data_IF_972100119572
#
_entry.id   IF_972100119572
#
_cell.length_a   1.000
_cell.length_b   1.000
_cell.length_c   1.000
_cell.angle_alpha   90.00
_cell.angle_beta   90.00
_cell.angle_gamma   90.00
#
_symmetry.space_group_name_H-M   'P 1'
#
loop_
_entity.id
_entity.type
_entity.pdbx_description
1 polymer ?
#
# COMPACT_ATOMS: atom_id res chain seq x y z
N UNK A 1 -20.93 6.42 -4.23
CA UNK A 1 -19.41 6.26 -5.00
C UNK A 1 -19.70 5.34 -5.81
N UNK A 2 -19.80 4.38 -5.70
CA UNK A 2 -19.27 3.16 -6.35
C UNK A 2 -20.63 3.11 -7.69
N UNK A 3 -22.02 3.18 -7.12
CA UNK A 3 -22.98 3.71 -8.45
C UNK A 3 -22.77 4.60 -9.41
N UNK A 4 -22.65 5.76 -8.83
CA UNK A 4 -21.99 6.59 -9.66
C UNK A 4 -20.83 6.41 -10.72
N UNK A 5 -19.56 6.36 -10.33
CA UNK A 5 -19.00 5.53 -11.22
C UNK A 5 -18.73 4.67 -12.05
N UNK A 6 -19.64 3.22 -11.26
CA UNK A 6 -19.95 2.29 -12.09
C UNK A 6 -20.76 2.48 -13.62
N UNK A 7 -22.01 3.62 -13.36
CA UNK A 7 -22.51 4.50 -14.05
C UNK A 7 -22.24 5.23 -15.03
N UNK A 8 -21.33 6.17 -14.55
CA UNK A 8 -20.70 7.49 -15.73
C UNK A 8 -18.87 6.84 -16.38
N UNK A 9 -18.45 5.71 -15.37
CA UNK A 9 -16.98 5.24 -16.38
C UNK A 9 -16.66 3.96 -16.37
N UNK A 10 -18.20 3.29 -16.34
CA UNK A 10 -18.37 1.68 -16.71
C UNK A 10 -17.39 0.41 -15.88
N UNK A 11 -16.60 1.60 -15.04
CA UNK A 11 -15.37 0.37 -14.00
C UNK A 11 -16.27 0.56 -12.57
N UNK A 12 -16.27 -0.58 -11.97
CA UNK A 12 -16.81 -1.08 -10.45
C UNK A 12 -14.77 -1.32 -9.67
N UNK A 13 -14.95 -0.01 -8.37
CA UNK A 13 -14.07 -0.05 -7.84
C UNK A 13 -14.32 -0.83 -6.58
N UNK A 14 -14.22 -1.23 -5.77
CA UNK A 14 -14.27 -1.21 -3.92
C UNK A 14 -13.99 -0.26 -3.68
N UNK A 15 -14.46 0.21 -2.71
CA UNK A 15 -14.70 1.38 -1.72
C UNK A 15 -13.10 1.62 -1.41
N UNK A 16 -12.47 0.55 -0.77
CA UNK A 16 -10.79 0.78 -0.45
C UNK A 16 -10.34 1.18 -1.94
N UNK A 17 -10.36 0.32 -3.26
CA UNK A 17 -9.89 0.70 -4.48
C UNK A 17 -9.99 2.21 -4.63
N UNK A 18 -10.87 2.51 -4.97
CA UNK A 18 -11.31 4.24 -5.09
C UNK A 18 -10.58 4.97 -4.32
N UNK A 19 -10.89 4.72 -2.78
CA UNK A 19 -9.73 6.20 -2.23
C UNK A 19 -8.18 5.67 -2.87
N UNK A 20 -7.95 4.99 -2.96
CA UNK A 20 -6.27 4.30 -2.89
C UNK A 20 -5.97 5.10 -4.56
N UNK A 21 -7.13 4.60 -5.45
CA UNK A 21 -6.75 5.35 -6.54
C UNK A 21 -6.73 7.11 -6.61
N UNK A 22 -7.64 7.58 -5.86
CA UNK A 22 -8.01 9.14 -5.54
C UNK A 22 -6.28 9.40 -4.51
N UNK A 23 -5.65 9.24 -3.95
CA UNK A 23 -4.74 8.98 -3.02
C UNK A 23 -3.20 9.17 -3.98
N UNK A 24 -3.53 7.88 -5.43
CA UNK A 24 -2.18 8.42 -6.28
C UNK A 24 -2.54 9.29 -7.02
N UNK A 25 -3.52 9.98 -7.37
CA UNK A 25 -3.63 11.01 -8.43
C UNK A 25 -3.72 12.17 -7.48
N UNK A 26 -3.11 12.39 -6.24
CA UNK A 26 -2.55 13.66 -5.13
C UNK A 26 -4.09 14.36 -4.53
N UNK A 27 -5.08 13.32 -4.53
CA UNK A 27 -6.42 14.22 -3.76
C UNK A 27 -6.08 13.69 -2.87
N UNK A 28 -6.85 14.62 -1.89
CA UNK A 28 -6.61 14.38 -0.02
C UNK A 28 -7.84 15.24 0.09
N UNK A 29 -8.72 14.71 0.98
CA UNK A 29 -9.51 15.55 1.07
C UNK A 29 -9.65 16.43 2.10
N UNK A 30 -10.03 17.52 1.40
CA UNK A 30 -10.67 18.96 2.01
C UNK A 30 -10.86 19.10 3.71
N UNK A 31 -9.88 19.57 4.51
CA UNK A 31 -10.43 19.74 6.04
C UNK A 31 -11.41 21.22 5.63
N UNK A 32 -12.24 21.46 6.00
CA UNK A 32 -12.96 22.61 6.59
C UNK A 32 -12.25 23.64 7.27
N UNK A 33 -11.66 25.08 7.29
CA UNK A 33 -11.25 25.61 8.07
C UNK A 33 -11.51 26.00 9.43
N UNK A 34 -12.68 26.01 9.59
CA UNK A 34 -13.74 26.41 10.51
C UNK A 34 -14.55 25.09 11.13
N UNK A 35 -15.08 24.92 12.14
CA UNK A 35 -16.75 24.11 12.31
C UNK A 35 -17.32 24.51 12.08
N UNK A 36 -18.71 24.01 11.96
CA UNK A 36 -19.73 24.85 12.20
C UNK A 36 -20.51 25.14 13.15
N UNK A 37 -20.86 26.13 13.51
CA UNK A 37 -21.43 26.50 14.66
C UNK A 37 -22.51 25.48 15.46
N UNK A 38 -23.27 25.08 14.63
CA UNK A 38 -24.27 23.88 15.32
C UNK A 38 -23.85 22.71 15.28
N UNK A 39 -22.36 22.64 15.03
CA UNK A 39 -21.81 20.88 15.38
C UNK A 39 -21.90 20.68 16.82
N UNK A 40 -22.99 19.79 17.52
CA UNK A 40 -22.28 19.40 18.69
C UNK A 40 -21.63 18.11 18.77
N UNK A 41 -20.25 18.62 19.03
CA UNK A 41 -18.97 17.45 19.68
C UNK A 41 -20.03 16.32 20.34
N UNK A 42 -20.01 16.78 21.69
CA UNK A 42 -20.86 15.72 22.21
C UNK A 42 -21.59 14.69 21.58
N UNK A 43 -23.01 15.34 20.91
CA UNK A 43 -23.93 13.81 19.95
C UNK A 43 -22.80 13.21 18.92
N UNK A 44 -21.27 14.36 18.11
CA UNK A 44 -20.65 12.94 17.30
C UNK A 44 -20.25 12.31 18.31
N UNK A 45 -19.83 12.34 19.31
CA UNK A 45 -19.04 11.14 20.81
C UNK A 45 -20.37 9.80 20.89
N UNK A 46 -21.50 10.55 21.19
CA UNK A 46 -22.35 9.63 21.14
C UNK A 46 -22.84 8.77 20.04
N UNK A 47 -22.61 9.31 18.90
CA UNK A 47 -22.98 8.70 17.74
C UNK A 47 -21.93 7.64 16.99
N UNK A 48 -20.45 8.51 17.40
CA UNK A 48 -19.66 7.06 17.34
C UNK A 48 -19.55 6.12 18.49
N UNK A 49 -19.97 5.94 19.40
CA UNK A 49 -19.87 5.12 20.16
C UNK A 49 -21.26 4.07 20.17
N UNK A 50 -22.25 4.67 20.05
CA UNK A 50 -23.64 3.76 19.13
C UNK A 50 -23.63 3.26 18.57
N UNK A 51 -23.69 4.39 17.04
CA UNK A 51 -24.30 3.91 16.07
C UNK A 51 -22.73 3.46 14.83
N UNK A 52 -21.57 3.56 15.16
CA UNK A 52 -20.50 3.63 14.40
C UNK A 52 -19.97 1.87 14.37
N UNK A 53 -20.55 1.78 15.70
CA UNK A 53 -20.11 0.00 16.48
C UNK A 53 -21.15 -0.57 15.17
N UNK A 54 -22.63 -0.48 15.24
CA UNK A 54 -23.33 -0.83 14.39
C UNK A 54 -23.11 -0.39 12.71
N UNK A 55 -22.92 0.12 12.33
CA UNK A 55 -22.70 0.63 10.81
C UNK A 55 -21.80 -0.06 10.55
N UNK A 56 -20.28 -0.11 11.26
CA UNK A 56 -19.06 -0.98 10.71
C UNK A 56 -19.27 -2.14 10.53
N UNK A 57 -19.00 -2.86 9.29
CA UNK A 57 -19.08 -4.61 9.17
C UNK A 57 -17.82 -4.70 9.87
N UNK A 58 -17.72 -6.12 10.15
CA UNK A 58 -16.60 -7.00 10.79
C UNK A 58 -15.39 -6.60 10.10
N UNK A 59 -14.64 -5.96 11.15
CA UNK A 59 -13.14 -5.89 10.67
C UNK A 59 -12.58 -7.20 9.91
N UNK A 60 -11.74 -7.16 8.98
CA UNK A 60 -11.18 -8.64 8.63
C UNK A 60 -10.70 -9.11 9.85
N UNK A 61 -10.84 -10.16 10.39
CA UNK A 61 -9.86 -10.62 11.38
C UNK A 61 -8.26 -10.73 10.80
N UNK A 62 -7.57 -10.71 11.82
CA UNK A 62 -6.26 -10.84 11.09
C UNK A 62 -6.11 -12.35 10.88
N UNK A 63 -5.70 -12.46 9.46
CA UNK A 63 -5.21 -13.56 8.88
C UNK A 63 -3.76 -13.96 9.36
N UNK A 64 -3.82 -15.34 9.24
CA UNK A 64 -2.22 -15.79 9.38
C UNK A 64 -1.25 -15.02 8.65
N UNK A 65 -0.41 -14.29 8.22
CA UNK A 65 0.40 -13.78 7.46
C UNK A 65 1.47 -14.74 7.14
N UNK A 66 1.70 -15.13 5.92
CA UNK A 66 2.63 -15.80 5.90
C UNK A 66 3.97 -14.47 5.59
N UNK A 67 4.87 -14.85 6.48
CA UNK A 67 6.45 -14.16 6.28
C UNK A 67 7.44 -14.93 6.38
N UNK A 68 7.64 -15.60 4.73
CA UNK A 68 9.02 -16.04 4.69
C UNK A 68 9.94 -15.07 4.80
N UNK A 69 11.39 -15.40 5.91
CA UNK A 69 12.46 -14.37 5.37
C UNK A 69 12.96 -14.11 4.26
N UNK A 70 13.35 -13.59 3.42
CA UNK A 70 13.70 -13.18 2.37
C UNK A 70 15.20 -14.00 2.63
N UNK A 71 16.04 -14.94 1.77
CA UNK A 71 17.39 -15.87 1.80
C UNK A 71 18.31 -14.10 1.35
N UNK A 72 19.28 -13.51 1.86
CA UNK A 72 19.55 -13.12 1.37
C UNK A 72 20.38 -13.72 0.41
N UNK A 73 20.43 -12.82 -1.51
CA UNK A 73 20.84 -13.79 -1.83
C UNK A 73 22.74 -14.08 -1.72
N UNK A 74 23.66 -15.36 -2.01
CA UNK A 74 24.19 -16.25 -1.56
C UNK A 74 25.30 -15.55 -2.98
N UNK A 75 26.69 -14.44 -1.98
CA UNK A 75 27.68 -13.77 -2.83
C UNK A 75 28.09 -14.95 -4.44
N UNK A 76 27.81 -14.82 -5.78
CA UNK A 76 28.04 -15.51 -6.67
C UNK A 76 29.77 -15.87 -6.40
N UNK A 77 30.37 -16.61 -6.22
CA UNK A 77 31.67 -17.35 -6.38
C UNK A 77 32.12 -16.54 -7.50
N UNK A 78 33.14 -16.00 -7.28
CA UNK A 78 34.15 -15.31 -8.17
C UNK A 78 34.94 -16.05 -9.03
N UNK A 79 34.88 -16.49 -10.45
CA UNK A 79 35.47 -17.31 -11.35
C UNK A 79 36.85 -17.11 -11.07
N UNK A 80 37.81 -18.40 -10.85
CA UNK A 80 39.35 -17.86 -10.50
C UNK A 80 39.70 -17.55 -12.14
N UNK A 81 40.51 -16.61 -11.98
CA UNK A 81 41.16 -16.37 -13.38
C UNK A 81 42.44 -17.27 -13.59
N UNK A 82 42.13 -17.50 -14.84
CA UNK A 82 43.15 -18.43 -15.71
C UNK A 82 44.05 -17.48 -15.87
N UNK A 83 45.52 -18.56 -15.54
CA UNK A 83 47.02 -18.02 -15.34
C UNK A 83 47.12 -17.70 -17.21
N UNK A 84 47.84 -16.18 -17.18
CA UNK A 84 48.38 -15.71 -18.20
C UNK A 84 49.16 -16.14 -19.44
N UNK A 85 49.25 -16.10 -20.22
CA UNK A 85 50.45 -16.95 -21.17
C UNK A 85 51.71 -16.37 -21.36
N UNK A 86 52.61 -16.53 -20.48
CA UNK A 86 53.53 -15.97 -20.53
C UNK A 86 54.86 -16.64 -19.61
N UNK A 87 55.37 -17.33 -20.17
CA UNK A 87 56.50 -18.26 -20.24
C UNK A 87 57.41 -18.75 -21.77
N UNK A 88 58.63 -18.09 -21.68
CA UNK A 88 60.05 -18.90 -22.66
C UNK A 88 59.23 -19.25 -23.69
N UNK A 89 60.24 -18.72 -24.79
CA UNK A 89 61.45 -18.82 -25.23
C UNK A 89 62.34 -17.58 -26.32
N UNK A 90 63.08 -16.98 -25.46
CA UNK A 90 64.34 -16.68 -26.26
C UNK A 90 65.19 -17.65 -26.17
N UNK A 91 66.57 -17.25 -27.29
CA UNK A 91 67.34 -18.25 -28.27
C UNK A 91 66.87 -19.17 -29.05
N UNK A 92 67.83 -19.37 -30.13
CA UNK A 92 68.48 -19.15 -30.98
C UNK A 92 69.14 -18.66 -31.84
#
# INVERSE_FOLDING_TARGET
>A
MATLTGRKFHVSYSVSGATRLMRRRGFTPQMPARHVAERNEQAVAVWKEATWAEVRGPGRPAGAGSASRTRRASPGGRPKAAPGADAASLRS
#
